data_IF_625595755483
#
_entry.id   IF_625595755483
#
_cell.length_a   1.000
_cell.length_b   1.000
_cell.length_c   1.000
_cell.angle_alpha   90.00
_cell.angle_beta   90.00
_cell.angle_gamma   90.00
#
_symmetry.space_group_name_H-M   'P 1'
#
loop_
_entity.id
_entity.type
_entity.pdbx_description
1 polymer ?
#
# COMPACT_ATOMS: atom_id res chain seq x y z
N UNK A 1 12.87 14.21 18.51
CA UNK A 1 13.78 14.47 17.61
C UNK A 1 12.82 14.28 16.06
N UNK A 2 12.98 15.50 15.65
CA UNK A 2 12.81 15.51 13.98
C UNK A 2 13.58 14.91 13.55
N UNK A 3 13.14 14.37 12.53
CA UNK A 3 13.64 13.70 11.19
C UNK A 3 13.75 15.25 10.43
N UNK A 4 14.66 15.67 10.46
CA UNK A 4 14.85 17.02 9.36
C UNK A 4 13.98 16.60 7.95
N UNK A 5 13.54 17.13 7.27
CA UNK A 5 12.81 17.33 5.66
C UNK A 5 13.84 16.58 4.58
N UNK A 6 15.41 16.87 5.07
CA UNK A 6 16.26 16.45 4.40
C UNK A 6 16.25 14.73 4.52
N UNK A 7 16.68 14.36 6.09
CA UNK A 7 16.19 12.42 6.19
C UNK A 7 15.29 12.06 5.53
N UNK A 8 14.33 12.58 5.65
CA UNK A 8 13.53 11.61 4.41
C UNK A 8 13.31 12.11 3.05
N UNK A 9 13.66 12.93 2.71
CA UNK A 9 14.05 12.66 1.42
C UNK A 9 15.30 11.74 1.04
N UNK A 10 16.33 11.65 1.80
CA UNK A 10 17.25 10.88 1.32
C UNK A 10 17.13 9.26 1.63
N UNK A 11 15.96 9.11 2.56
CA UNK A 11 16.02 7.66 3.16
C UNK A 11 15.02 7.43 1.42
N UNK A 12 13.89 8.04 0.94
CA UNK A 12 13.31 7.89 -0.06
C UNK A 12 14.05 7.52 -1.72
N UNK A 13 15.32 7.93 -1.36
CA UNK A 13 16.15 8.40 -2.79
C UNK A 13 16.63 7.64 -3.55
N UNK A 14 16.49 6.21 -2.99
CA UNK A 14 17.09 4.99 -3.61
C UNK A 14 16.46 3.90 -3.31
N UNK A 15 14.76 4.25 -3.74
CA UNK A 15 13.95 3.25 -3.95
C UNK A 15 13.97 2.30 -4.86
N UNK A 16 14.19 2.87 -5.90
CA UNK A 16 13.95 2.45 -7.12
C UNK A 16 15.02 0.77 -7.01
N UNK A 17 16.09 0.44 -5.96
CA UNK A 17 16.66 -0.45 -6.21
C UNK A 17 15.95 -1.80 -4.68
N UNK A 18 15.04 -0.93 -4.76
CA UNK A 18 14.49 -1.98 -3.27
C UNK A 18 13.77 -3.15 -3.58
N UNK A 19 14.01 -4.26 -3.44
CA UNK A 19 13.24 -5.49 -3.69
C UNK A 19 12.30 -5.58 -2.48
N UNK A 20 10.87 -5.39 -2.60
CA UNK A 20 9.89 -5.90 -2.20
C UNK A 20 10.03 -7.31 -1.66
N UNK A 21 9.79 -7.81 -0.76
CA UNK A 21 9.50 -8.96 -0.30
C UNK A 21 7.85 -9.90 0.15
N UNK A 22 7.72 -8.96 1.48
CA UNK A 22 6.33 -8.55 1.39
C UNK A 22 5.76 -7.05 1.96
N UNK A 23 4.00 -7.00 1.14
CA UNK A 23 3.90 -6.09 1.95
C UNK A 23 2.30 -6.16 2.35
N UNK A 24 2.25 -5.48 3.44
CA UNK A 24 1.24 -5.66 4.59
C UNK A 24 0.03 -5.11 5.00
N UNK A 25 -0.85 -4.71 4.93
CA UNK A 25 -1.75 -3.71 5.93
C UNK A 25 -1.97 -4.19 7.64
N UNK A 26 -1.85 -3.34 8.16
CA UNK A 26 -2.38 -3.54 9.50
C UNK A 26 -3.47 -2.25 10.00
N UNK A 27 -4.78 -3.06 9.68
CA UNK A 27 -5.61 -1.85 9.71
C UNK A 27 -6.18 -1.07 10.97
N UNK A 28 -5.57 -1.61 12.07
CA UNK A 28 -6.17 -1.25 13.58
C UNK A 28 -5.07 -0.24 13.80
N UNK A 29 -4.26 -0.37 13.29
CA UNK A 29 -3.02 0.29 13.61
C UNK A 29 -2.76 1.50 12.24
N UNK A 30 -3.48 1.17 11.48
CA UNK A 30 -3.73 1.98 9.90
C UNK A 30 -1.77 2.53 9.47
N UNK A 31 -1.41 1.18 9.26
CA UNK A 31 -0.05 1.16 8.56
C UNK A 31 0.33 0.19 7.45
N UNK A 32 1.13 0.19 6.14
CA UNK A 32 1.47 -0.24 5.51
C UNK A 32 2.30 -0.74 6.13
N UNK A 33 2.78 -1.96 6.29
CA UNK A 33 4.49 -2.64 6.52
C UNK A 33 5.15 -2.97 5.02
N UNK A 34 5.84 -2.53 4.83
CA UNK A 34 6.68 -2.94 3.04
C UNK A 34 7.71 -3.95 3.71
N UNK A 35 7.97 -5.02 3.86
CA UNK A 35 9.54 -5.60 4.25
C UNK A 35 9.93 -5.87 2.53
N UNK A 36 11.67 -5.50 2.36
CA UNK A 36 12.38 -5.76 1.93
C UNK A 36 13.59 -6.73 2.05
N UNK A 37 14.10 -7.64 0.91
CA UNK A 37 15.04 -8.56 0.96
C UNK A 37 16.22 -8.66 1.72
N UNK A 38 16.25 -7.29 1.94
CA UNK A 38 17.69 -6.73 2.32
C UNK A 38 17.48 -6.81 4.00
N UNK A 39 16.15 -7.13 4.47
CA UNK A 39 15.74 -7.33 6.26
C UNK A 39 15.68 -5.60 6.53
N UNK A 40 15.66 -5.13 5.68
CA UNK A 40 14.97 -3.56 6.10
C UNK A 40 13.06 -3.58 5.90
N UNK A 41 12.73 -2.68 7.18
CA UNK A 41 11.25 -2.86 6.79
C UNK A 41 10.68 -1.49 6.87
N UNK A 42 9.58 -1.11 5.93
CA UNK A 42 9.42 0.61 5.59
C UNK A 42 7.87 0.25 6.65
N UNK A 43 7.60 1.34 7.35
CA UNK A 43 6.37 1.75 8.21
C UNK A 43 5.71 3.18 7.27
N UNK A 44 5.06 2.92 6.68
CA UNK A 44 3.72 4.17 6.44
C UNK A 44 2.92 3.76 6.54
N UNK A 45 1.94 4.96 7.26
CA UNK A 45 1.32 5.17 7.69
C UNK A 45 -0.33 5.69 6.67
N UNK A 46 -1.77 5.34 7.11
CA UNK A 46 -3.06 5.76 5.92
C UNK A 46 -2.67 7.03 5.96
N UNK A 47 -3.11 7.91 5.42
CA UNK A 47 -3.46 9.82 5.14
C UNK A 47 -2.13 10.09 5.20
N UNK A 48 -0.80 9.73 5.36
CA UNK A 48 0.47 10.43 4.89
C UNK A 48 0.81 10.40 3.58
N UNK A 49 1.36 11.50 3.15
CA UNK A 49 1.85 11.37 1.97
C UNK A 49 3.33 10.74 2.03
N UNK A 50 3.71 10.15 0.70
CA UNK A 50 4.87 9.48 0.86
C UNK A 50 5.59 9.69 -0.62
N UNK A 51 7.01 10.08 -0.86
CA UNK A 51 7.68 10.32 -2.16
C UNK A 51 7.64 9.20 -3.29
N UNK A 52 6.62 8.34 -3.17
CA UNK A 52 6.62 6.54 -4.26
C UNK A 52 6.52 6.86 -5.52
N UNK A 53 7.57 6.63 -5.69
CA UNK A 53 7.85 6.10 -7.42
C UNK A 53 7.26 5.18 -7.82
N UNK A 54 6.42 4.94 -9.32
CA UNK A 54 5.91 4.28 -9.76
C UNK A 54 6.35 3.03 -10.25
N UNK A 55 7.75 2.90 -10.06
CA UNK A 55 8.41 1.99 -9.89
C UNK A 55 8.52 0.81 -8.75
N UNK A 56 8.51 1.66 -7.73
CA UNK A 56 8.22 0.97 -6.35
C UNK A 56 6.98 0.44 -6.37
N UNK A 57 5.88 1.41 -6.58
CA UNK A 57 4.28 0.75 -6.28
C UNK A 57 3.91 -0.24 -7.23
N UNK A 58 4.33 -0.28 -8.32
CA UNK A 58 4.60 -1.68 -8.91
C UNK A 58 5.15 -2.93 -8.33
N UNK A 59 6.13 -2.53 -7.81
CA UNK A 59 6.25 -3.76 -6.97
C UNK A 59 5.75 -3.83 -6.01
N UNK A 60 5.11 -3.50 -5.31
CA UNK A 60 4.19 -3.44 -4.23
C UNK A 60 2.62 -4.16 -4.95
N UNK A 61 2.66 -3.56 -5.76
CA UNK A 61 0.96 -4.52 -6.94
C UNK A 61 1.44 -5.49 -7.14
N UNK A 62 2.74 -6.36 -7.36
CA UNK A 62 3.03 -7.10 -7.73
C UNK A 62 3.38 -8.24 -6.84
N UNK A 63 3.67 -7.71 -5.42
CA UNK A 63 3.52 -8.43 -4.30
C UNK A 63 2.07 -8.77 -3.67
N UNK A 64 0.98 -8.09 -4.34
CA UNK A 64 0.28 -8.35 -3.42
C UNK A 64 -0.25 -7.73 -1.83
N UNK A 65 -1.08 -6.48 -1.78
CA UNK A 65 -1.90 -6.30 -0.56
C UNK A 65 -1.97 -7.61 0.27
N UNK A 66 -1.38 -7.73 1.53
CA UNK A 66 -2.07 -8.95 2.72
C UNK A 66 -2.74 -8.05 3.89
N UNK A 67 -3.27 -8.71 4.89
CA UNK A 67 -4.41 -8.28 5.82
C UNK A 67 -4.16 -9.35 6.71
N UNK A 68 -3.41 -9.40 7.67
CA UNK A 68 -3.53 -10.50 8.77
C UNK A 68 -4.67 -10.71 9.16
N UNK A 69 -4.96 -12.27 9.40
CA UNK A 69 -6.41 -13.06 9.03
C UNK A 69 -6.90 -12.50 11.10
N UNK A 70 -5.90 -11.90 11.80
CA UNK A 70 -6.67 -11.26 13.08
C UNK A 70 -7.69 -10.06 12.64
N UNK A 71 -7.16 -9.75 11.44
CA UNK A 71 -7.74 -8.36 11.74
C UNK A 71 -9.57 -8.41 10.14
N UNK A 72 -9.06 -9.52 9.61
CA UNK A 72 -10.34 -10.35 8.93
C UNK A 72 -11.92 -10.04 9.58
N UNK A 73 -12.50 -9.60 9.90
CA UNK A 73 -13.82 -9.65 10.11
C UNK A 73 -14.54 -10.18 9.17
N UNK A 74 -15.43 -11.06 9.48
CA UNK A 74 -16.66 -11.40 8.17
C UNK A 74 -17.43 -11.04 8.31
N UNK A 75 -17.66 -10.50 7.20
CA UNK A 75 -19.45 -9.75 7.14
C UNK A 75 -20.37 -10.52 6.82
N UNK A 76 -21.63 -10.80 7.74
CA UNK A 76 -22.45 -11.41 7.32
C UNK A 76 -24.09 -11.09 7.13
N UNK A 77 -24.52 -11.26 6.11
CA UNK A 77 -26.15 -10.72 5.94
C UNK A 77 -26.64 -12.42 6.21
N UNK A 78 -27.74 -12.28 7.23
CA UNK A 78 -28.55 -13.71 7.08
C UNK A 78 -28.16 -14.76 7.68
N UNK A 79 -26.85 -14.69 8.05
CA UNK A 79 -26.03 -15.57 8.28
C UNK A 79 -25.32 -16.50 7.70
N UNK A 80 -25.24 -15.77 6.35
CA UNK A 80 -23.97 -16.16 4.93
C UNK A 80 -22.51 -15.38 4.88
N UNK A 81 -21.84 -15.87 4.98
CA UNK A 81 -20.32 -14.93 4.87
C UNK A 81 -20.42 -14.44 3.88
N UNK A 82 -20.88 -13.00 3.65
CA UNK A 82 -20.63 -12.22 2.09
C UNK A 82 -19.74 -11.84 1.61
N UNK A 83 -18.52 -12.09 2.38
CA UNK A 83 -17.42 -11.59 2.51
C UNK A 83 -16.53 -11.71 3.54
N UNK A 84 -15.01 -11.41 3.52
CA UNK A 84 -13.97 -10.99 4.62
C UNK A 84 -14.05 -9.25 4.34
N UNK A 85 -14.21 -8.66 5.56
CA UNK A 85 -13.74 -6.86 5.15
C UNK A 85 -12.29 -7.03 4.79
N UNK A 86 -11.13 -7.78 4.47
CA UNK A 86 -9.89 -7.64 4.02
C UNK A 86 -9.94 -7.94 2.84
N UNK A 87 -10.35 -9.13 2.29
CA UNK A 87 -10.88 -9.12 0.78
C UNK A 87 -11.67 -7.83 -0.10
N UNK A 88 -11.78 -7.04 0.76
CA UNK A 88 -12.45 -5.66 -0.15
C UNK A 88 -11.95 -4.95 0.21
N UNK A 89 -10.85 -4.89 1.66
CA UNK A 89 -10.04 -3.55 1.64
C UNK A 89 -8.75 -3.87 0.85
N UNK A 90 -8.60 -5.22 0.60
CA UNK A 90 -7.06 -5.28 -0.20
C UNK A 90 -7.48 -5.39 -2.12
N UNK A 91 -8.69 -5.53 -2.18
CA UNK A 91 -9.42 -5.02 -3.55
C UNK A 91 -9.07 -3.35 -3.84
N UNK A 92 -9.71 -2.81 -2.76
CA UNK A 92 -10.00 -1.22 -2.76
C UNK A 92 -8.71 -0.85 -3.10
N UNK A 93 -7.81 -0.54 -1.52
CA UNK A 93 -6.50 -0.53 -1.73
C UNK A 93 -5.67 -0.15 -3.58
N UNK A 94 -5.83 -1.26 -3.68
CA UNK A 94 -4.84 -2.08 -5.26
C UNK A 94 -5.99 -1.50 -6.19
N UNK A 95 -7.02 -1.06 -6.03
CA UNK A 95 -7.62 -0.30 -7.43
C UNK A 95 -7.50 1.27 -7.51
N UNK A 96 -7.82 1.76 -5.95
CA UNK A 96 -6.94 2.99 -5.85
C UNK A 96 -5.77 3.56 -6.38
N UNK A 97 -4.72 2.40 -5.70
CA UNK A 97 -3.42 3.01 -6.32
C UNK A 97 -3.09 2.49 -7.82
N UNK A 98 -3.88 1.63 -8.18
CA UNK A 98 -3.50 1.92 -9.88
C UNK A 98 -4.22 2.21 -10.39
N UNK A 99 -5.23 3.53 -10.21
CA UNK A 99 -5.71 4.38 -11.08
C UNK A 99 -5.34 5.48 -11.15
N UNK A 100 -4.74 5.49 -9.34
CA UNK A 100 -3.65 7.24 -9.22
C UNK A 100 -2.69 6.89 -10.18
N UNK A 101 -1.72 5.52 -10.87
CA UNK A 101 -0.95 5.39 -11.81
C UNK A 101 -1.14 5.00 -12.91
N UNK A 102 -2.55 6.12 -13.78
CA UNK A 102 -2.56 5.47 -15.04
C UNK A 102 -2.84 7.19 -15.39
N UNK A 103 -2.19 7.79 -16.22
CA UNK A 103 -2.00 8.88 -16.66
C UNK A 103 -3.64 9.32 -16.78
N UNK A 104 -3.95 10.20 -16.18
CA UNK A 104 -5.49 10.81 -16.70
C UNK A 104 -5.57 11.21 -18.36
N UNK A 105 -5.84 10.22 -18.83
CA UNK A 105 -6.10 10.40 -20.49
C UNK A 105 -7.34 11.81 -20.92
N UNK A 106 -6.47 13.07 -20.83
CA UNK A 106 -7.04 14.52 -21.18
C UNK A 106 -7.79 13.83 -22.81
N UNK A 107 -9.01 13.45 -23.27
CA UNK A 107 -9.32 13.47 -24.10
C UNK A 107 -9.91 14.77 -24.67
N UNK A 108 -9.60 14.95 -25.40
CA UNK A 108 -10.41 16.45 -25.66
C UNK A 108 -11.90 16.25 -25.81
N UNK A 109 -12.85 17.26 -25.40
CA UNK A 109 -13.90 17.15 -25.43
C UNK A 109 -14.22 18.09 -27.17
N UNK A 110 -14.03 17.41 -28.13
CA UNK A 110 -14.46 17.78 -29.26
C UNK A 110 -16.10 18.88 -29.23
#
# INVERSE_FOLDING_TARGET
>A
RSLHADDVEEFWRDQDDWIVSSWTLYTKSTVHVLDLTNRKTVYMFIGSSYPIRATLLERMLRHRLTVPPSYCRHVRVGGIVVGTMAGTIIRTVQADLLQATMPVSSAPMS
#
